data_IF_470679714038
#
_entry.id   IF_470679714038
#
_cell.length_a   1.000
_cell.length_b   1.000
_cell.length_c   1.000
_cell.angle_alpha   90.00
_cell.angle_beta   90.00
_cell.angle_gamma   90.00
#
_symmetry.space_group_name_H-M   'P 1'
#
loop_
_entity.id
_entity.type
_entity.pdbx_description
1 polymer ?
#
# COMPACT_ATOMS: atom_id res chain seq x y z
N UNK A 1 25.39 -12.70 23.75
CA UNK A 1 23.98 -12.31 22.79
C UNK A 1 24.25 -11.21 22.00
N UNK A 2 25.15 -11.81 20.81
CA UNK A 2 25.67 -11.24 19.59
C UNK A 2 24.26 -10.31 19.04
N UNK A 3 24.21 -8.58 18.93
CA UNK A 3 23.45 -7.89 17.95
C UNK A 3 23.77 -8.27 16.75
N UNK A 4 22.60 -8.73 16.03
CA UNK A 4 22.84 -8.94 14.62
C UNK A 4 23.20 -7.59 13.97
N UNK A 5 24.09 -6.91 13.55
CA UNK A 5 24.49 -5.83 13.01
C UNK A 5 23.07 -5.51 11.47
N UNK A 6 22.00 -4.92 11.60
CA UNK A 6 21.67 -4.86 10.12
C UNK A 6 22.43 -4.21 9.39
N UNK A 7 22.97 -4.76 7.99
CA UNK A 7 24.06 -3.94 7.27
C UNK A 7 23.20 -3.55 6.29
N UNK A 8 22.68 -1.91 5.85
CA UNK A 8 22.57 -1.53 4.24
C UNK A 8 22.98 -1.88 3.72
N UNK A 9 22.71 -2.12 2.35
CA UNK A 9 22.92 -2.67 0.90
C UNK A 9 22.70 -1.43 0.38
N UNK A 10 23.35 -1.02 -0.41
CA UNK A 10 22.83 -0.47 -2.16
C UNK A 10 22.69 -1.25 -2.55
N UNK A 11 21.91 -0.85 -3.56
CA UNK A 11 21.05 -1.86 -4.91
C UNK A 11 21.91 -2.67 -5.86
N UNK A 12 23.34 -2.32 -6.16
CA UNK A 12 24.09 -2.76 -6.93
C UNK A 12 25.03 -3.47 -5.39
N UNK A 13 25.19 -3.18 -4.94
CA UNK A 13 25.88 -4.38 -3.82
C UNK A 13 25.08 -5.37 -3.32
N UNK A 14 23.54 -4.77 -3.34
CA UNK A 14 22.36 -6.15 -2.53
C UNK A 14 22.47 -7.33 -4.77
N UNK A 15 22.41 -6.41 -5.73
CA UNK A 15 22.35 -7.43 -6.78
C UNK A 15 23.77 -8.45 -6.78
N UNK A 16 24.92 -7.91 -6.66
CA UNK A 16 26.12 -8.37 -6.72
C UNK A 16 26.09 -9.80 -5.64
N UNK A 17 25.48 -9.05 -3.87
CA UNK A 17 25.24 -10.31 -3.33
C UNK A 17 24.77 -11.46 -3.76
N UNK A 18 23.08 -11.37 -4.33
CA UNK A 18 22.56 -12.31 -5.18
C UNK A 18 23.45 -13.17 -5.70
N UNK A 19 23.64 -12.41 -7.09
CA UNK A 19 24.74 -13.34 -7.51
C UNK A 19 25.61 -14.00 -7.29
N UNK A 20 26.86 -13.84 -6.20
CA UNK A 20 27.60 -14.21 -5.56
C UNK A 20 26.85 -15.63 -4.84
N UNK A 21 25.77 -15.39 -4.88
CA UNK A 21 25.39 -16.32 -3.76
C UNK A 21 24.18 -17.47 -4.79
N UNK A 22 24.03 -17.28 -5.90
CA UNK A 22 22.93 -17.60 -6.31
C UNK A 22 22.57 -19.36 -6.38
N UNK A 23 23.47 -19.66 -5.66
CA UNK A 23 23.07 -21.36 -5.37
C UNK A 23 22.53 -21.51 -4.25
N UNK A 24 22.40 -20.21 -3.27
CA UNK A 24 21.71 -20.05 -2.03
C UNK A 24 20.27 -19.87 -2.08
N UNK A 25 19.07 -20.76 -1.62
CA UNK A 25 17.84 -20.19 -1.90
C UNK A 25 17.34 -19.03 -1.46
N UNK A 26 16.93 -18.04 -1.77
CA UNK A 26 16.43 -16.73 -1.32
C UNK A 26 14.97 -17.00 -1.16
N UNK A 27 14.32 -16.26 0.34
CA UNK A 27 13.11 -15.87 0.65
C UNK A 27 12.84 -14.65 0.05
N UNK A 28 11.28 -14.00 -0.18
CA UNK A 28 10.96 -12.76 -0.29
C UNK A 28 10.04 -12.54 0.22
N UNK A 29 9.77 -11.49 0.93
CA UNK A 29 8.53 -11.04 1.59
C UNK A 29 8.28 -9.69 1.19
N UNK A 30 6.63 -9.82 0.10
CA UNK A 30 6.32 -8.52 -0.29
C UNK A 30 5.30 -8.29 0.34
N UNK A 31 5.24 -6.40 0.26
CA UNK A 31 4.13 -5.29 1.25
C UNK A 31 3.29 -4.84 0.19
N UNK A 32 2.67 -3.90 0.43
CA UNK A 32 1.61 -3.67 -0.38
C UNK A 32 2.68 -2.50 -1.76
N UNK A 33 3.67 -2.01 -1.38
CA UNK A 33 4.37 -1.50 -2.65
C UNK A 33 4.75 -2.70 -3.51
N UNK A 34 4.60 -3.64 -3.51
CA UNK A 34 5.10 -4.71 -5.10
C UNK A 34 3.35 -4.46 -5.74
N UNK A 35 2.07 -4.11 -5.33
CA UNK A 35 1.20 -4.36 -6.39
C UNK A 35 0.59 -2.99 -7.06
N UNK A 36 1.54 -1.57 -6.44
CA UNK A 36 0.96 -0.63 -6.96
C UNK A 36 1.32 -0.39 -8.46
N UNK A 37 2.52 -1.23 -9.29
CA UNK A 37 2.36 -0.96 -10.54
C UNK A 37 1.50 -2.23 -11.21
N UNK A 38 1.05 -2.58 -10.62
CA UNK A 38 -0.81 -3.55 -10.92
C UNK A 38 -1.68 -2.88 -10.94
N UNK A 39 -1.63 -1.85 -10.64
CA UNK A 39 -2.77 -0.66 -10.33
C UNK A 39 -3.59 -0.59 -9.37
N UNK A 40 -3.25 -1.17 -8.24
CA UNK A 40 -4.01 -1.11 -6.31
C UNK A 40 -3.10 -0.10 -6.13
N UNK A 41 -4.04 0.95 -5.45
CA UNK A 41 -3.77 1.56 -4.78
C UNK A 41 -2.77 1.58 -3.24
N UNK A 42 -1.80 2.08 -3.16
CA UNK A 42 -1.28 2.65 -2.31
C UNK A 42 -2.41 2.59 -0.53
N UNK A 43 -1.71 2.07 0.50
CA UNK A 43 -2.22 2.55 1.68
C UNK A 43 -2.83 3.85 1.59
N UNK A 44 -1.71 4.81 1.91
CA UNK A 44 -2.23 6.26 1.56
C UNK A 44 -2.58 6.67 0.49
N UNK A 45 -2.88 6.32 -0.45
CA UNK A 45 -3.84 7.04 -1.53
C UNK A 45 -4.72 6.76 -1.24
N UNK A 46 -5.34 5.53 -0.47
CA UNK A 46 -6.61 5.26 0.34
C UNK A 46 -7.27 5.94 1.53
N UNK A 47 -6.14 6.08 2.36
CA UNK A 47 -6.54 7.00 3.30
C UNK A 47 -6.87 8.70 2.73
N UNK A 48 -6.11 8.72 1.71
CA UNK A 48 -6.78 10.40 1.30
C UNK A 48 -7.83 10.15 0.70
N UNK A 49 -8.43 9.46 0.00
CA UNK A 49 -9.75 9.43 -0.49
C UNK A 49 -10.15 9.09 0.28
N UNK A 50 -10.68 8.74 1.02
CA UNK A 50 -11.19 8.25 2.76
C UNK A 50 -11.53 9.48 3.37
N UNK A 51 -10.27 10.18 3.68
CA UNK A 51 -10.87 11.65 4.10
C UNK A 51 -11.12 12.67 3.31
N UNK A 52 -10.94 12.79 2.02
CA UNK A 52 -11.80 13.07 0.66
C UNK A 52 -13.27 12.84 1.00
N UNK A 53 -13.76 11.70 0.65
CA UNK A 53 -15.45 11.01 0.86
C UNK A 53 -15.82 12.04 2.47
N UNK A 54 -14.97 11.70 3.39
CA UNK A 54 -15.46 12.44 5.20
C UNK A 54 -15.78 13.79 5.06
N UNK A 55 -14.61 14.41 4.35
CA UNK A 55 -14.66 15.79 4.53
C UNK A 55 -15.74 16.36 3.45
N UNK A 56 -15.88 15.72 1.89
CA UNK A 56 -17.09 15.72 1.22
C UNK A 56 -18.41 15.77 2.08
N UNK A 57 -18.53 14.95 2.88
CA UNK A 57 -19.67 14.21 3.35
C UNK A 57 -20.23 15.32 4.34
N UNK A 58 -19.04 15.69 5.00
CA UNK A 58 -19.84 16.65 5.87
C UNK A 58 -19.31 18.31 5.50
N UNK A 59 -19.02 18.74 4.18
CA UNK A 59 -19.27 20.16 3.65
C UNK A 59 -19.89 19.76 2.51
N UNK A 60 -21.25 19.65 2.48
CA UNK A 60 -21.89 19.55 1.29
C UNK A 60 -22.20 21.45 0.73
N UNK A 61 -21.72 21.22 -0.83
CA UNK A 61 -21.72 22.53 -1.20
C UNK A 61 -20.46 23.16 -1.07
N UNK A 62 -19.41 22.49 -0.79
CA UNK A 62 -17.92 22.86 -1.39
C UNK A 62 -17.66 22.75 -2.74
N UNK A 63 -17.73 24.32 -3.71
CA UNK A 63 -17.66 24.40 -4.67
C UNK A 63 -16.48 25.08 -4.97
N UNK A 64 -15.39 23.52 -5.40
CA UNK A 64 -14.09 23.15 -5.90
C UNK A 64 -13.99 22.18 -6.61
N UNK A 65 -12.10 21.98 -7.55
CA UNK A 65 -11.92 20.54 -7.94
C UNK A 65 -11.54 19.71 -6.72
N UNK A 66 -12.28 18.68 -6.48
CA UNK A 66 -11.85 17.56 -5.79
C UNK A 66 -11.92 16.63 -5.45
N UNK A 67 -11.97 16.51 -7.21
CA UNK A 67 -12.10 15.31 -7.47
C UNK A 67 -10.58 14.11 -8.04
N UNK A 68 -9.47 15.38 -7.83
CA UNK A 68 -8.11 15.00 -7.49
C UNK A 68 -7.54 14.83 -6.18
N UNK A 69 -7.74 13.58 -5.16
CA UNK A 69 -7.37 13.41 -4.09
C UNK A 69 -5.85 13.14 -4.06
N UNK A 70 -4.98 13.74 -5.13
CA UNK A 70 -3.65 13.65 -5.35
C UNK A 70 -3.41 15.04 -5.42
N UNK A 71 -3.67 16.05 -5.46
CA UNK A 71 -3.54 17.58 -5.39
C UNK A 71 -3.06 18.02 -4.00
N UNK A 72 -1.84 18.95 -3.76
CA UNK A 72 -1.35 18.71 -2.60
C UNK A 72 -2.09 19.73 -1.78
N UNK A 73 -2.73 20.72 -2.90
CA UNK A 73 -3.66 22.24 -2.20
C UNK A 73 -4.81 21.58 -1.72
N UNK A 74 -5.33 20.22 -1.94
CA UNK A 74 -7.03 19.27 -2.00
C UNK A 74 -6.28 18.69 -1.01
N UNK A 75 -5.17 18.24 -0.73
CA UNK A 75 -4.54 17.53 0.87
C UNK A 75 -4.60 18.27 1.99
N UNK A 76 -4.20 19.67 1.76
CA UNK A 76 -3.41 20.33 2.27
C UNK A 76 -4.89 21.38 3.28
N UNK A 77 -6.15 21.71 2.31
CA UNK A 77 -7.03 21.86 2.82
C UNK A 77 -7.85 21.06 3.57
N UNK A 78 -8.34 20.12 3.43
CA UNK A 78 -8.65 18.62 4.17
C UNK A 78 -8.27 18.41 5.35
N UNK A 79 -6.69 18.51 5.24
CA UNK A 79 -5.77 18.17 6.53
C UNK A 79 -6.22 19.38 7.67
N UNK A 80 -6.25 20.71 7.21
CA UNK A 80 -6.59 21.77 7.62
C UNK A 80 -8.29 21.79 8.72
N UNK A 81 -8.65 21.36 7.68
CA UNK A 81 -10.11 20.77 8.34
C UNK A 81 -10.02 19.63 9.10
N UNK A 82 -9.47 18.27 8.84
CA UNK A 82 -9.93 17.28 9.90
C UNK A 82 -8.87 17.72 11.08
N UNK A 83 -7.88 18.32 11.43
CA UNK A 83 -7.10 19.01 12.22
C UNK A 83 -7.90 19.88 13.04
N UNK A 84 -8.74 21.09 12.73
CA UNK A 84 -9.12 21.77 13.38
C UNK A 84 -10.65 21.14 14.51
N UNK A 85 -11.11 19.78 13.97
CA UNK A 85 -12.35 18.75 14.62
C UNK A 85 -11.55 17.86 15.66
N UNK A 86 -10.75 18.01 15.85
CA UNK A 86 -9.91 17.54 17.45
C UNK A 86 -10.30 15.92 17.40
N UNK A 87 -10.88 15.45 16.61
CA UNK A 87 -11.38 14.17 16.67
C UNK A 87 -10.88 12.86 15.32
N UNK A 88 -10.00 13.19 14.43
CA UNK A 88 -9.38 12.47 13.79
C UNK A 88 -7.82 12.35 14.22
N UNK A 89 -7.25 11.47 14.00
CA UNK A 89 -5.40 11.14 14.28
C UNK A 89 -5.07 12.24 13.38
N UNK A 90 -3.98 12.74 13.49
CA UNK A 90 -2.62 13.28 13.09
C UNK A 90 -2.52 12.60 11.76
N UNK A 91 -1.56 13.37 11.14
CA UNK A 91 -1.33 12.55 9.55
C UNK A 91 0.41 11.87 10.19
N UNK A 92 0.09 10.67 9.35
CA UNK A 92 1.02 9.73 9.71
C UNK A 92 1.07 8.98 10.79
N UNK A 93 -0.35 9.11 11.87
CA UNK A 93 -0.39 8.56 13.49
C UNK A 93 -0.74 6.63 12.63
N UNK A 94 0.11 5.75 13.50
CA UNK A 94 -0.38 4.42 13.24
C UNK A 94 -1.48 3.88 13.56
N UNK A 95 -2.76 4.16 13.33
CA UNK A 95 -3.74 4.24 13.52
C UNK A 95 -4.72 4.82 12.85
N UNK A 96 -4.13 5.42 11.67
CA UNK A 96 -4.69 6.37 10.51
C UNK A 96 -5.23 6.01 9.78
N UNK A 97 -4.89 4.51 8.95
CA UNK A 97 -5.50 3.81 8.45
C UNK A 97 -6.71 3.11 8.71
N UNK A 98 -6.78 2.04 9.72
CA UNK A 98 -7.72 1.86 10.42
C UNK A 98 -8.54 2.56 10.69
N UNK A 99 -8.53 3.56 11.06
CA UNK A 99 -9.06 4.98 11.82
C UNK A 99 -10.52 5.50 10.67
N UNK A 100 -9.48 5.86 9.30
CA UNK A 100 -10.02 6.31 8.18
C UNK A 100 -10.82 5.23 7.29
N UNK A 101 -10.69 3.99 7.68
CA UNK A 101 -11.24 2.72 6.61
C UNK A 101 -12.59 2.42 7.77
N UNK A 102 -12.51 2.40 8.98
CA UNK A 102 -13.65 2.22 9.41
C UNK A 102 -14.89 3.31 9.74
N UNK A 103 -14.42 4.36 9.69
CA UNK A 103 -15.21 5.80 9.72
C UNK A 103 -15.42 6.02 8.31
N UNK A 104 -15.04 5.64 7.36
CA UNK A 104 -15.88 5.53 6.01
C UNK A 104 -16.90 4.64 5.95
N UNK A 105 -16.56 3.20 5.85
CA UNK A 105 -17.27 1.96 5.92
C UNK A 105 -17.27 1.67 7.55
N UNK A 106 -18.28 2.46 8.11
CA UNK A 106 -18.75 1.67 9.34
C UNK A 106 -19.20 -0.01 9.74
N UNK A 107 -19.62 -0.24 8.57
CA UNK A 107 -20.43 -2.06 8.38
C UNK A 107 -19.16 -3.19 7.67
N UNK A 108 -18.91 -3.61 8.96
CA UNK A 108 -17.35 -4.42 8.24
C UNK A 108 -17.56 -4.88 6.62
N UNK A 109 -18.93 -5.65 6.46
CA UNK A 109 -19.21 -6.19 5.27
C UNK A 109 -18.93 -5.01 4.03
N UNK A 110 -19.15 -3.70 4.53
CA UNK A 110 -18.99 -3.02 3.51
C UNK A 110 -17.18 -2.69 2.95
N UNK A 111 -16.57 -2.74 4.36
CA UNK A 111 -15.06 -2.74 4.15
C UNK A 111 -14.84 -3.79 3.43
N UNK A 112 -15.28 -4.79 3.89
CA UNK A 112 -14.61 -6.04 2.67
C UNK A 112 -15.39 -6.07 1.78
N UNK A 113 -16.62 -5.63 1.13
CA UNK A 113 -16.06 -5.52 -0.45
C UNK A 113 -16.08 -4.49 -1.20
N UNK A 114 -15.47 -3.23 -0.26
CA UNK A 114 -14.51 -2.07 -0.75
C UNK A 114 -13.07 -2.86 -1.09
N UNK A 115 -11.98 -3.58 -0.38
CA UNK A 115 -10.94 -4.06 -0.77
C UNK A 115 -11.39 -5.16 -1.61
N UNK A 116 -12.10 -6.08 -1.90
CA UNK A 116 -12.67 -6.75 -2.57
C UNK A 116 -12.90 -6.51 -4.09
N UNK A 117 -13.47 -4.97 -4.01
CA UNK A 117 -13.53 -4.21 -5.68
C UNK A 117 -12.37 -3.90 -6.01
N UNK A 118 -11.41 -3.27 -4.89
CA UNK A 118 -10.12 -2.95 -5.03
C UNK A 118 -9.26 -3.46 -5.43
N UNK A 119 -9.20 -4.70 -5.47
CA UNK A 119 -8.38 -5.50 -5.72
C UNK A 119 -8.83 -6.54 -7.01
N UNK A 120 -9.61 -5.89 -7.54
CA UNK A 120 -10.75 -7.05 -8.41
C UNK A 120 -10.23 -6.35 -9.92
N UNK A 121 -10.28 -7.37 -11.04
CA UNK A 121 -10.11 -7.00 -12.36
C UNK A 121 -8.29 -6.53 -12.31
N UNK A 122 -7.62 -6.52 -11.29
CA UNK A 122 -6.16 -6.18 -11.66
C UNK A 122 -5.18 -7.44 -12.72
N UNK A 123 -4.43 -7.43 -13.05
CA UNK A 123 -3.52 -7.65 -13.46
C UNK A 123 -1.71 -8.13 -12.69
N UNK A 124 -1.45 -9.18 -12.65
CA UNK A 124 0.22 -8.74 -12.40
C UNK A 124 1.32 -8.13 -13.43
N UNK A 125 1.91 -7.11 -12.05
CA UNK A 125 2.69 -6.11 -12.80
C UNK A 125 3.95 -6.99 -13.72
N UNK A 126 5.08 -6.35 -14.51
CA UNK A 126 6.26 -7.04 -14.81
C UNK A 126 6.87 -7.47 -13.66
N UNK A 127 7.55 -6.77 -12.69
CA UNK A 127 7.78 -7.03 -11.23
C UNK A 127 7.40 -8.46 -10.98
N UNK A 128 5.89 -9.04 -10.86
CA UNK A 128 5.71 -10.34 -9.94
C UNK A 128 6.00 -11.23 -11.42
N UNK A 129 5.76 -11.36 -12.82
CA UNK A 129 6.55 -12.19 -13.74
C UNK A 129 8.13 -12.18 -13.47
N UNK A 130 8.84 -11.27 -13.24
CA UNK A 130 10.08 -11.58 -12.94
C UNK A 130 10.11 -12.21 -11.72
N UNK A 131 9.55 -12.04 -10.74
CA UNK A 131 9.39 -13.08 -10.04
C UNK A 131 9.50 -14.56 -10.08
N UNK A 132 8.25 -14.45 -10.80
CA UNK A 132 8.12 -16.27 -11.05
C UNK A 132 9.21 -16.45 -12.10
N UNK A 133 9.33 -16.15 -13.08
CA UNK A 133 10.79 -16.05 -13.74
C UNK A 133 12.18 -16.58 -13.04
N UNK A 134 12.46 -16.27 -11.55
CA UNK A 134 13.18 -16.04 -10.66
C UNK A 134 12.94 -17.75 -9.87
N UNK A 135 11.43 -17.62 -9.18
CA UNK A 135 11.37 -19.33 -8.74
C UNK A 135 11.45 -20.49 -9.91
N UNK A 136 11.44 -20.22 -10.84
CA UNK A 136 12.04 -21.37 -11.93
C UNK A 136 13.28 -21.84 -12.33
N UNK A 137 13.72 -20.75 -12.21
CA UNK A 137 15.39 -20.82 -11.96
C UNK A 137 15.89 -21.26 -10.64
N UNK A 138 15.29 -21.44 -9.63
CA UNK A 138 15.33 -22.00 -8.26
C UNK A 138 15.95 -20.73 -7.46
N UNK A 139 16.27 -19.85 -8.14
CA UNK A 139 16.61 -18.60 -7.21
C UNK A 139 15.85 -18.34 -6.08
N UNK A 140 14.49 -17.75 -6.26
CA UNK A 140 13.92 -17.77 -5.16
C UNK A 140 12.83 -19.13 -4.74
N UNK A 141 12.90 -19.58 -3.43
CA UNK A 141 12.11 -20.81 -3.20
C UNK A 141 11.08 -20.32 -2.10
N UNK A 142 10.62 -19.45 -1.55
CA UNK A 142 9.40 -18.77 -0.83
C UNK A 142 9.27 -17.51 -1.43
N UNK A 143 7.94 -17.11 -1.59
CA UNK A 143 7.29 -15.48 -1.35
C UNK A 143 6.09 -15.91 -0.37
N UNK A 144 6.53 -14.41 0.35
CA UNK A 144 5.91 -14.33 1.90
C UNK A 144 5.18 -13.35 1.15
N UNK A 145 3.84 -12.96 1.62
CA UNK A 145 2.96 -11.31 1.23
C UNK A 145 2.49 -11.47 2.40
N UNK A 146 2.31 -10.01 2.83
CA UNK A 146 1.06 -9.85 3.84
C UNK A 146 -0.23 -8.76 2.85
N UNK A 147 0.08 -9.07 1.10
CA UNK A 147 -1.14 -8.48 0.16
C UNK A 147 -2.02 -9.42 0.51
N UNK A 148 -3.48 -8.87 0.03
CA UNK A 148 -4.76 -9.64 0.29
C UNK A 148 -4.93 -9.05 -1.35
N UNK A 149 -4.40 -9.16 -2.51
CA UNK A 149 -4.51 -8.35 -3.45
C UNK A 149 -4.53 -10.07 -4.52
N UNK A 150 -4.12 -11.30 -3.92
CA UNK A 150 -3.84 -12.43 -4.51
C UNK A 150 -2.62 -12.46 -5.93
N UNK A 151 -2.49 -11.32 -6.35
CA UNK A 151 -1.20 -11.04 -7.05
C UNK A 151 -0.34 -12.47 -7.65
N UNK A 152 0.22 -12.90 -5.98
CA UNK A 152 1.44 -13.55 -6.25
C UNK A 152 0.82 -15.16 -6.96
N UNK A 153 -0.64 -15.59 -7.08
CA UNK A 153 -0.97 -16.71 -7.44
C UNK A 153 -1.78 -16.49 -8.77
N UNK A 154 -1.42 -15.90 -9.41
CA UNK A 154 -1.57 -15.50 -10.70
C UNK A 154 -0.64 -15.69 -11.38
#
# INVERSE_FOLDING_TARGET
MGGMDMQILQLDEFLRSIKQNIDTPHSLLLGAGASIESGIPSAADCIWEWKREIYLSNNPGVIGDFDNSKSESVRRLIQQWLDAQNIYPAENAADEYSFFAEKTYPIADNRRKFFQHLVSGHDPSLGYHLISLLALENIIKSVWTTNFDGLVLK
#
